data_IF_453864056008
#
_entry.id   IF_453864056008
#
_cell.length_a   1.000
_cell.length_b   1.000
_cell.length_c   1.000
_cell.angle_alpha   90.00
_cell.angle_beta   90.00
_cell.angle_gamma   90.00
#
_symmetry.space_group_name_H-M   'P 1'
#
loop_
_entity.id
_entity.type
_entity.pdbx_description
1 polymer ?
#
# COMPACT_ATOMS: atom_id res chain seq x y z
N UNK A 1 -26.21 7.61 -13.92
CA UNK A 1 -25.97 7.19 -12.46
C UNK A 1 -25.10 5.82 -11.83
N UNK A 2 -25.14 4.93 -12.02
CA UNK A 2 -23.76 4.15 -11.76
C UNK A 2 -22.85 4.99 -11.89
N UNK A 3 -22.26 5.44 -13.25
CA UNK A 3 -21.21 6.13 -13.57
C UNK A 3 -20.81 6.98 -12.94
N UNK A 4 -22.00 8.25 -12.68
CA UNK A 4 -21.34 9.08 -11.40
C UNK A 4 -20.84 8.42 -10.17
N UNK A 5 -21.40 7.38 -9.98
CA UNK A 5 -21.23 6.91 -8.68
C UNK A 5 -19.72 6.38 -8.78
N UNK A 6 -19.10 5.36 -9.91
CA UNK A 6 -17.79 5.07 -10.07
C UNK A 6 -17.20 6.51 -10.16
N UNK A 7 -17.30 7.46 -11.25
CA UNK A 7 -16.40 8.91 -11.13
C UNK A 7 -16.49 9.03 -8.85
N UNK A 8 -17.16 9.61 -8.43
CA UNK A 8 -17.14 9.99 -7.28
C UNK A 8 -16.66 8.55 -6.62
N UNK A 9 -16.52 7.71 -6.30
CA UNK A 9 -15.60 7.09 -5.58
C UNK A 9 -14.61 6.86 -6.27
N UNK A 10 -14.05 7.01 -7.72
CA UNK A 10 -12.54 7.49 -7.76
C UNK A 10 -11.96 8.56 -6.91
N UNK A 11 -12.35 9.58 -7.26
CA UNK A 11 -12.23 11.16 -6.37
C UNK A 11 -11.99 10.50 -5.21
N UNK A 12 -12.96 10.55 -4.69
CA UNK A 12 -12.57 9.87 -3.51
C UNK A 12 -11.29 9.23 -2.52
N UNK A 13 -11.06 8.29 -3.27
CA UNK A 13 -10.13 7.18 -3.52
C UNK A 13 -8.77 8.28 -3.69
N UNK A 14 -8.66 8.54 -4.80
CA UNK A 14 -7.76 9.70 -5.36
C UNK A 14 -6.98 10.77 -4.19
N UNK A 15 -7.95 11.35 -3.26
CA UNK A 15 -8.28 12.55 -2.38
C UNK A 15 -7.57 11.87 -0.84
N UNK A 16 -8.07 10.71 -1.20
CA UNK A 16 -7.56 10.12 0.60
C UNK A 16 -6.15 9.56 0.43
N UNK A 17 -5.32 8.78 -0.80
CA UNK A 17 -4.55 8.69 -1.28
C UNK A 17 -3.14 10.28 -0.98
N UNK A 18 -3.88 11.29 -1.53
CA UNK A 18 -3.31 12.22 -1.38
C UNK A 18 -2.99 13.02 -0.30
N UNK A 19 -3.71 12.92 0.47
CA UNK A 19 -4.16 13.18 2.23
C UNK A 19 -3.33 12.88 3.05
N UNK A 20 -3.11 10.73 2.62
CA UNK A 20 -2.16 10.05 3.49
C UNK A 20 -1.03 10.22 2.83
N UNK A 21 -0.50 11.09 1.63
CA UNK A 21 0.74 10.92 1.15
C UNK A 21 1.39 12.32 2.07
N UNK A 22 0.80 13.50 2.20
CA UNK A 22 0.54 14.71 3.10
C UNK A 22 1.45 14.46 3.84
N UNK A 23 0.29 13.06 4.96
CA UNK A 23 0.42 12.52 6.63
C UNK A 23 1.62 11.86 6.39
N UNK A 24 1.96 11.08 5.65
CA UNK A 24 2.99 10.27 5.76
C UNK A 24 4.77 10.97 5.40
N UNK A 25 4.20 12.06 4.61
CA UNK A 25 5.52 12.98 4.55
C UNK A 25 5.98 14.17 5.53
N UNK A 26 4.98 14.57 6.15
CA UNK A 26 4.54 15.15 7.73
C UNK A 26 4.94 14.38 8.86
N UNK A 27 4.46 13.57 9.10
CA UNK A 27 4.53 12.54 9.93
C UNK A 27 4.68 11.37 9.97
N UNK A 28 5.23 10.94 9.18
CA UNK A 28 5.77 9.20 8.89
C UNK A 28 7.57 9.16 8.73
N UNK A 29 7.93 7.96 8.98
CA UNK A 29 9.64 8.35 8.52
C UNK A 29 9.36 7.31 7.55
N UNK A 30 10.97 6.93 7.04
CA UNK A 30 10.62 5.89 5.91
C UNK A 30 10.05 4.64 5.24
N UNK A 31 9.48 4.19 6.23
CA UNK A 31 8.55 2.98 6.11
C UNK A 31 7.19 3.21 5.52
N UNK A 32 6.83 4.42 6.24
CA UNK A 32 5.37 5.27 6.09
C UNK A 32 5.08 5.69 4.12
N UNK A 33 6.44 6.62 4.03
CA UNK A 33 6.43 7.37 2.48
C UNK A 33 6.67 6.28 2.13
N UNK A 34 7.77 5.13 1.82
CA UNK A 34 8.25 4.34 0.92
C UNK A 34 6.75 3.70 0.68
N UNK A 35 5.76 2.84 1.53
CA UNK A 35 4.43 2.31 1.39
C UNK A 35 3.46 3.27 0.53
N UNK A 36 3.58 4.24 1.13
CA UNK A 36 2.87 5.43 0.19
C UNK A 36 3.16 5.91 -0.94
N UNK A 37 4.49 5.44 -1.43
CA UNK A 37 5.28 5.90 -2.57
C UNK A 37 4.55 4.72 -3.44
N UNK A 38 4.75 3.44 -3.26
CA UNK A 38 3.96 2.37 -3.88
C UNK A 38 2.66 2.45 -3.90
N UNK A 39 1.86 2.89 -3.57
CA UNK A 39 0.29 2.87 -3.30
C UNK A 39 0.29 4.42 -4.52
N UNK A 40 0.98 5.36 -4.46
CA UNK A 40 0.37 6.54 -5.54
C UNK A 40 1.16 6.37 -6.69
N UNK A 41 2.72 5.72 -6.93
CA UNK A 41 2.91 5.47 -7.87
C UNK A 41 3.13 4.33 -8.74
N UNK A 42 2.57 3.38 -8.23
CA UNK A 42 2.13 1.94 -8.96
C UNK A 42 0.68 1.56 -8.93
N UNK A 43 -0.04 1.74 -7.68
CA UNK A 43 -1.44 1.62 -8.05
C UNK A 43 -2.61 3.00 -8.78
N UNK A 44 -1.44 4.20 -8.60
CA UNK A 44 -2.62 5.02 -9.23
C UNK A 44 -2.14 5.73 -10.62
N UNK A 45 -0.90 6.11 -10.16
CA UNK A 45 -0.05 6.80 -11.59
C UNK A 45 0.21 5.74 -12.62
N UNK A 46 -0.10 4.40 -12.15
CA UNK A 46 0.32 3.34 -12.91
C UNK A 46 -0.88 2.55 -13.49
N UNK A 47 -1.56 2.57 -12.48
CA UNK A 47 -3.28 2.19 -13.02
C UNK A 47 -3.66 3.74 -14.23
N UNK A 48 -3.67 5.14 -14.28
CA UNK A 48 -3.73 6.19 -15.00
C UNK A 48 -3.17 5.65 -16.29
N UNK A 49 -1.42 5.32 -15.88
CA UNK A 49 -0.73 5.18 -17.44
C UNK A 49 -0.96 3.68 -17.69
N UNK A 50 -1.39 2.61 -17.01
CA UNK A 50 -2.21 1.71 -18.33
C UNK A 50 -3.24 1.86 -18.92
N UNK A 51 -4.14 2.71 -18.44
CA UNK A 51 -5.42 3.01 -19.15
C UNK A 51 -5.07 3.93 -20.43
N UNK A 52 -4.08 4.41 -19.75
CA UNK A 52 -3.68 6.19 -21.25
C UNK A 52 -3.12 5.04 -22.50
N UNK A 53 -2.15 4.29 -21.76
CA UNK A 53 -1.14 3.39 -22.79
C UNK A 53 -2.12 2.32 -23.82
N UNK A 54 -3.11 1.31 -23.06
CA UNK A 54 -3.67 0.53 -23.49
C UNK A 54 -4.96 0.79 -23.84
N UNK A 55 -5.39 1.90 -23.89
CA UNK A 55 -6.99 2.51 -23.87
C UNK A 55 -7.90 0.75 -23.47
N UNK A 56 -7.60 0.31 -22.06
CA UNK A 56 -8.20 -0.92 -21.94
C UNK A 56 -9.55 -0.32 -20.71
N UNK A 57 -10.51 -0.73 -22.10
CA UNK A 57 -12.06 -0.63 -21.20
C UNK A 57 -12.29 -1.44 -20.25
N UNK A 58 -13.01 -1.04 -18.88
CA UNK A 58 -12.70 -1.95 -18.06
C UNK A 58 -14.09 -2.96 -18.07
N UNK A 59 -13.42 -3.91 -18.42
CA UNK A 59 -13.96 -5.44 -18.99
C UNK A 59 -13.99 -6.34 -17.77
N UNK A 60 -14.54 -6.64 -17.03
CA UNK A 60 -14.41 -7.30 -15.83
C UNK A 60 -14.41 -8.69 -15.98
N UNK A 61 -13.94 -9.42 -17.56
CA UNK A 61 -14.63 -10.45 -18.16
C UNK A 61 -12.74 -11.09 -18.49
N UNK A 62 -11.63 -10.64 -18.23
CA UNK A 62 -10.68 -11.31 -18.24
C UNK A 62 -9.73 -10.73 -17.51
N UNK A 63 -8.50 -11.39 -17.03
CA UNK A 63 -7.51 -10.89 -16.31
C UNK A 63 -6.96 -10.14 -16.89
N UNK A 64 -6.34 -8.54 -16.64
CA UNK A 64 -5.97 -7.50 -17.11
C UNK A 64 -4.82 -7.75 -17.00
N UNK A 65 -3.84 -7.85 -17.86
CA UNK A 65 -2.09 -8.56 -17.27
C UNK A 65 -2.18 -6.98 -16.91
N UNK A 66 -1.84 -6.08 -17.38
CA UNK A 66 -1.73 -4.59 -16.81
C UNK A 66 -1.71 -4.27 -15.56
N UNK A 67 -2.91 -4.62 -15.34
CA UNK A 67 -3.37 -4.66 -13.56
C UNK A 67 -2.70 -5.40 -12.95
N UNK A 68 -2.72 -7.11 -12.91
CA UNK A 68 -1.78 -7.86 -12.41
C UNK A 68 -0.31 -7.59 -12.48
N UNK A 69 0.29 -6.84 -13.37
CA UNK A 69 1.97 -6.58 -13.21
C UNK A 69 2.03 -5.71 -12.03
N UNK A 70 0.95 -4.53 -12.34
CA UNK A 70 1.16 -3.67 -10.98
C UNK A 70 0.84 -3.96 -9.75
N UNK A 71 -0.17 -5.06 -9.17
CA UNK A 71 -0.60 -5.55 -8.10
C UNK A 71 0.59 -6.19 -7.42
N UNK A 72 1.23 -6.84 -9.00
CA UNK A 72 2.60 -8.18 -8.17
C UNK A 72 3.35 -6.76 -7.95
N UNK A 73 3.84 -6.18 -8.18
CA UNK A 73 4.97 -4.97 -8.66
C UNK A 73 4.77 -4.17 -6.97
N UNK A 74 3.22 -3.76 -6.51
CA UNK A 74 3.35 -3.24 -5.51
C UNK A 74 3.32 -4.29 -4.34
N UNK A 75 2.78 -5.33 -4.45
CA UNK A 75 2.78 -6.69 -3.66
C UNK A 75 4.78 -7.24 -3.24
N UNK A 76 5.24 -6.91 -4.15
CA UNK A 76 6.59 -6.88 -3.48
C UNK A 76 7.40 -6.03 -3.20
N UNK A 77 6.98 -4.49 -3.78
CA UNK A 77 7.36 -3.58 -2.52
C UNK A 77 7.04 -3.28 -1.70
N UNK A 78 5.90 -3.69 -1.13
CA UNK A 78 5.29 -4.18 0.37
C UNK A 78 5.66 -5.08 0.92
N UNK A 79 6.35 -6.12 0.39
CA UNK A 79 6.76 -7.55 1.06
C UNK A 79 8.26 -6.93 1.22
N UNK A 80 8.87 -6.44 0.81
CA UNK A 80 10.36 -6.56 1.20
C UNK A 80 10.36 -5.00 2.41
N UNK A 81 9.52 -4.05 2.22
CA UNK A 81 8.94 -3.03 3.38
C UNK A 81 8.82 -3.60 4.27
N UNK A 82 8.15 -4.98 4.56
CA UNK A 82 7.36 -5.64 5.39
C UNK A 82 8.41 -6.39 6.49
N UNK A 83 9.60 -6.64 5.35
CA UNK A 83 10.66 -7.61 6.09
C UNK A 83 11.48 -7.08 6.43
N UNK A 84 12.08 -5.63 5.98
CA UNK A 84 12.93 -4.83 6.43
C UNK A 84 12.80 -3.61 7.64
N UNK A 85 11.17 -3.45 7.45
CA UNK A 85 10.76 -2.10 8.93
C UNK A 85 10.63 -3.04 9.97
N UNK A 86 11.38 -2.39 11.16
CA UNK A 86 10.73 -3.03 12.44
C UNK A 86 9.17 -2.48 12.96
N UNK A 87 8.20 -2.82 12.09
CA UNK A 87 6.92 -2.71 12.13
C UNK A 87 5.83 -3.70 11.48
N UNK A 88 4.85 -3.75 12.14
CA UNK A 88 3.88 -4.83 11.93
C UNK A 88 3.01 -4.77 10.82
N UNK A 89 2.58 -2.93 10.75
CA UNK A 89 1.43 -2.57 9.64
C UNK A 89 2.01 -3.00 7.73
N UNK A 90 3.03 -2.95 7.32
CA UNK A 90 3.90 -3.26 6.57
C UNK A 90 3.22 -4.66 6.17
N UNK A 91 3.54 -5.71 7.13
CA UNK A 91 2.93 -7.06 7.07
C UNK A 91 1.59 -7.13 6.29
N UNK A 92 0.83 -6.30 7.50
CA UNK A 92 -1.06 -6.36 7.40
C UNK A 92 -1.07 -5.72 5.12
N UNK A 93 -0.30 -4.67 5.11
CA UNK A 93 -0.72 -3.84 3.57
C UNK A 93 0.04 -5.06 2.53
N UNK A 94 1.01 -5.92 2.81
CA UNK A 94 1.70 -6.53 1.87
C UNK A 94 0.41 -7.94 1.81
N UNK A 95 0.09 -8.53 3.03
CA UNK A 95 -0.78 -9.65 3.05
C UNK A 95 -2.47 -9.10 2.15
N UNK A 96 -2.60 -8.01 2.59
CA UNK A 96 -3.77 -7.48 1.66
C UNK A 96 -3.74 -7.46 0.59
N UNK A 97 -2.29 -6.73 -0.19
CA UNK A 97 -1.88 -6.86 -1.27
C UNK A 97 -1.91 -7.95 -2.20
N UNK A 98 -1.35 -9.23 -1.52
CA UNK A 98 -1.17 -10.46 -1.93
C UNK A 98 -2.66 -11.18 -2.16
N UNK A 99 -3.51 -10.70 -1.62
CA UNK A 99 -4.92 -10.92 -2.14
C UNK A 99 -5.87 -10.82 -3.15
N UNK A 100 -5.30 -9.11 -3.38
CA UNK A 100 -5.29 -8.76 -4.51
C UNK A 100 -5.18 -9.79 -5.85
N UNK A 101 -3.54 -10.07 -5.43
CA UNK A 101 -3.05 -10.50 -6.34
C UNK A 101 -3.72 -12.16 -6.93
N UNK A 102 -4.13 -12.64 -5.33
CA UNK A 102 -4.77 -13.96 -5.69
C UNK A 102 -6.42 -13.67 -6.18
N UNK A 103 -7.07 -12.87 -6.54
CA UNK A 103 -8.30 -12.77 -6.93
C UNK A 103 -7.78 -12.76 -8.72
N UNK A 104 -7.02 -11.76 -8.92
CA UNK A 104 -6.47 -12.24 -10.40
C UNK A 104 -6.50 -13.70 -11.10
N UNK A 105 -6.23 -14.41 -10.14
CA UNK A 105 -5.88 -15.91 -10.06
C UNK A 105 -7.28 -16.43 -10.26
N UNK A 106 -8.07 -16.29 -9.30
CA UNK A 106 -9.42 -17.05 -9.25
C UNK A 106 -10.41 -16.20 -10.46
N UNK A 107 -10.21 -15.31 -10.77
CA UNK A 107 -11.19 -14.43 -11.81
C UNK A 107 -10.79 -15.21 -13.17
N UNK A 108 -9.77 -15.85 -13.11
CA UNK A 108 -9.10 -16.25 -14.54
C UNK A 108 -9.62 -18.27 -13.83
N UNK A 109 -10.40 -18.65 -13.37
CA UNK A 109 -10.20 -19.68 -12.91
C UNK A 109 -12.04 -19.74 -12.86
N UNK A 110 -12.95 -18.84 -12.75
CA UNK A 110 -14.20 -18.83 -12.64
C UNK A 110 -14.74 -17.77 -13.08
N UNK A 111 -16.26 -18.79 -13.66
CA UNK A 111 -17.02 -17.58 -14.06
C UNK A 111 -17.68 -17.16 -13.12
N UNK A 112 -17.50 -15.54 -13.39
CA UNK A 112 -17.40 -14.56 -11.75
C UNK A 112 -18.57 -14.42 -12.14
N UNK A 113 -19.27 -13.75 -10.59
CA UNK A 113 -20.31 -13.32 -10.24
C UNK A 113 -19.98 -11.96 -10.24
N UNK A 114 -20.54 -11.15 -11.27
CA UNK A 114 -19.91 -9.35 -11.27
C UNK A 114 -20.06 -8.76 -9.60
N UNK A 115 -20.95 -8.93 -9.02
CA UNK A 115 -21.03 -8.62 -7.57
C UNK A 115 -19.72 -8.57 -6.93
N UNK A 116 -19.52 -9.58 -6.30
CA UNK A 116 -18.16 -10.67 -6.13
C UNK A 116 -17.14 -9.96 -6.39
N UNK A 117 -16.83 -9.75 -7.49
CA UNK A 117 -15.45 -9.12 -8.35
C UNK A 117 -15.31 -7.87 -8.10
N UNK A 118 -16.79 -6.64 -8.33
CA UNK A 118 -16.66 -5.72 -7.81
C UNK A 118 -16.32 -5.32 -6.50
N UNK A 119 -16.84 -5.95 -5.55
CA UNK A 119 -16.47 -5.78 -4.11
C UNK A 119 -14.95 -6.20 -3.96
N UNK A 120 -14.63 -7.21 -4.06
CA UNK A 120 -12.91 -7.81 -4.23
C UNK A 120 -11.73 -7.09 -4.66
N UNK A 121 -12.33 -6.01 -6.27
CA UNK A 121 -11.71 -4.74 -6.66
C UNK A 121 -11.65 -4.05 -5.67
N UNK A 122 -12.09 -3.43 -4.89
CA UNK A 122 -12.66 -2.21 -4.39
C UNK A 122 -12.48 -2.32 -2.99
N UNK A 123 -12.93 -3.16 -2.51
CA UNK A 123 -12.82 -3.59 -0.67
C UNK A 123 -11.52 -3.05 -0.32
N UNK A 124 -10.28 -3.92 -0.76
CA UNK A 124 -8.67 -4.58 -0.65
C UNK A 124 -8.21 -2.40 -0.59
N UNK A 125 -8.55 -2.05 -1.37
CA UNK A 125 -7.82 -0.61 -1.64
C UNK A 125 -8.32 0.10 -0.25
N UNK A 126 -9.77 0.30 -0.08
CA UNK A 126 -9.85 1.35 1.26
C UNK A 126 -9.21 0.44 2.63
N UNK A 127 -9.19 -1.00 2.73
CA UNK A 127 -8.26 -1.80 3.89
C UNK A 127 -6.37 -1.24 3.90
N UNK A 128 -5.73 -1.21 2.48
CA UNK A 128 -5.14 -0.68 2.03
C UNK A 128 -4.27 1.01 2.98
N UNK A 129 -5.61 1.47 2.40
CA UNK A 129 -5.34 3.08 2.66
C UNK A 129 -5.83 3.18 4.61
N UNK A 130 -6.81 2.28 5.28
CA UNK A 130 -6.67 2.10 6.42
C UNK A 130 -5.72 1.85 7.25
N UNK A 131 -5.15 0.91 7.49
CA UNK A 131 -3.73 0.07 7.79
C UNK A 131 -2.76 1.35 7.01
N UNK A 132 -2.31 1.88 5.78
CA UNK A 132 -1.21 2.76 6.21
C UNK A 132 -1.33 4.06 7.34
N UNK A 133 -2.80 4.56 7.23
CA UNK A 133 -3.44 5.40 8.33
C UNK A 133 -2.78 5.33 9.57
N UNK A 134 -3.24 3.85 9.88
CA UNK A 134 -2.96 3.16 11.12
C UNK A 134 -1.77 3.07 11.59
N UNK A 135 -1.02 2.59 10.51
CA UNK A 135 0.83 2.98 10.50
C UNK A 135 1.09 4.28 10.95
N UNK A 136 0.88 4.82 9.96
CA UNK A 136 1.33 6.79 10.22
C UNK A 136 0.70 7.01 11.43
N UNK A 137 -0.87 6.63 12.24
CA UNK A 137 -0.56 7.25 13.39
C UNK A 137 -0.07 6.20 14.59
N UNK A 138 0.25 5.34 14.48
CA UNK A 138 1.03 4.72 15.14
C UNK A 138 2.48 4.75 15.60
N UNK A 139 3.35 5.17 14.38
CA UNK A 139 4.04 6.21 14.16
C UNK A 139 4.50 7.23 14.85
N UNK A 140 3.43 8.34 14.63
CA UNK A 140 3.36 9.39 15.62
C UNK A 140 3.09 9.14 16.99
N UNK A 141 2.10 8.71 17.45
CA UNK A 141 2.35 8.18 18.89
C UNK A 141 3.68 7.54 19.50
N UNK A 142 4.24 6.66 18.86
CA UNK A 142 5.44 6.24 19.12
C UNK A 142 6.43 7.17 19.38
N UNK A 143 6.45 7.89 18.21
CA UNK A 143 7.25 9.03 18.20
C UNK A 143 7.09 9.92 19.08
N UNK A 144 5.82 10.54 19.75
CA UNK A 144 5.79 11.44 21.21
C UNK A 144 6.01 10.72 21.79
N UNK A 145 6.05 9.05 22.58
CA UNK A 145 6.34 8.41 23.74
C UNK A 145 7.59 8.02 23.88
N UNK A 146 8.68 8.09 22.94
CA UNK A 146 9.70 6.96 23.35
C UNK A 146 10.99 8.50 22.98
N UNK A 147 10.28 8.91 21.60
CA UNK A 147 11.47 10.03 21.18
C UNK A 147 11.58 9.36 19.69
N UNK A 148 13.03 9.37 19.70
CA UNK A 148 13.93 8.54 18.17
C UNK A 148 13.82 6.93 18.26
N UNK A 149 13.44 6.42 17.63
CA UNK A 149 13.63 4.59 17.56
C UNK A 149 14.40 3.93 16.35
N UNK A 150 14.40 2.80 16.10
CA UNK A 150 15.01 2.32 15.14
C UNK A 150 13.71 2.26 14.05
N UNK A 151 14.27 2.48 12.87
CA UNK A 151 13.09 2.16 11.76
C UNK A 151 13.10 1.05 10.95
N UNK A 152 14.16 0.68 10.45
CA UNK A 152 14.31 -0.99 10.23
C UNK A 152 15.15 -1.69 11.12
N UNK A 153 14.64 -2.79 10.96
CA UNK A 153 15.59 -3.95 11.67
C UNK A 153 16.61 -3.93 11.35
N UNK A 154 17.35 -3.81 10.17
CA UNK A 154 18.52 -4.15 9.55
C UNK A 154 19.39 -2.76 9.93
N UNK A 155 19.89 -2.76 11.40
CA UNK A 155 20.64 -1.95 11.57
C UNK A 155 22.55 -2.56 11.96
N UNK A 156 23.37 -1.66 11.30
CA UNK A 156 24.67 -2.34 11.15
C UNK A 156 24.60 -2.25 12.83
N UNK A 157 25.43 -3.21 13.61
CA UNK A 157 25.66 -3.16 15.13
C UNK A 157 26.09 -2.06 15.63
N UNK A 158 25.48 -0.72 16.25
CA UNK A 158 26.26 0.60 16.19
C UNK A 158 27.23 -0.21 17.80
N UNK A 159 28.89 0.13 17.47
CA UNK A 159 29.74 0.04 18.76
C UNK A 159 28.93 0.16 19.58
N UNK A 160 28.87 -0.63 20.38
CA UNK A 160 28.37 -0.17 21.92
C UNK A 160 29.41 0.84 22.80
N UNK A 161 28.81 2.36 22.37
CA UNK A 161 29.77 3.08 23.03
C UNK A 161 30.21 2.25 24.52
N UNK A 162 31.15 1.75 25.19
CA UNK A 162 31.49 1.92 26.48
C UNK A 162 31.28 2.58 27.41
N UNK A 163 30.83 2.87 28.37
CA UNK A 163 30.85 4.31 29.14
C UNK A 163 32.23 4.28 29.31
N UNK A 164 32.44 5.86 29.11
CA UNK A 164 34.11 6.49 29.41
C UNK A 164 34.36 5.51 31.12
N UNK A 165 34.77 4.33 31.95
CA UNK A 165 35.45 4.96 32.93
C UNK A 165 35.83 6.49 33.61
N UNK A 166 35.47 7.32 34.13
CA UNK A 166 36.15 8.07 34.59
C UNK A 166 36.71 7.33 35.54
N UNK A 167 38.37 7.78 35.63
CA UNK A 167 39.35 7.11 36.48
C UNK A 167 39.18 8.38 37.70
#
# INVERSE_FOLDING_TARGET
MLDTILDIKADVQHILLVLLAVAAWRYGAAPERLCTAILMGILWLGDVGNHWLFDTSPRFTAVETGHLVLDLTAFAGLLVIAVMANRLYPLWLAGLQGLVVLTHFAQGLTASAPLADSILSIAPFYGLIAILAGGIFAHRRRKRQFGSYAVWTIHPPTARREPRRRL
#
